data_IF_904822934978
#
_entry.id   IF_904822934978
#
_cell.length_a   1.000
_cell.length_b   1.000
_cell.length_c   1.000
_cell.angle_alpha   90.00
_cell.angle_beta   90.00
_cell.angle_gamma   90.00
#
_symmetry.space_group_name_H-M   'P 1'
#
loop_
_entity.id
_entity.type
_entity.pdbx_description
1 polymer ?
#
# COMPACT_ATOMS: atom_id res chain seq x y z
N UNK A 1 -43.55 -67.42 -33.01
CA UNK A 1 -42.92 -67.38 -31.41
C UNK A 1 -41.96 -65.09 -31.81
N UNK A 2 -43.59 -64.47 -31.31
CA UNK A 2 -43.73 -63.20 -31.68
C UNK A 2 -42.70 -62.39 -30.49
N UNK A 3 -41.32 -61.79 -30.94
CA UNK A 3 -40.77 -60.72 -29.81
C UNK A 3 -41.26 -59.60 -30.57
N UNK A 4 -42.10 -58.81 -29.60
CA UNK A 4 -42.68 -57.06 -29.24
C UNK A 4 -41.68 -56.58 -29.18
N UNK A 5 -40.90 -55.79 -30.20
CA UNK A 5 -40.25 -55.12 -29.81
C UNK A 5 -40.76 -53.80 -29.22
N UNK A 6 -40.06 -53.42 -27.49
CA UNK A 6 -40.92 -52.60 -27.62
C UNK A 6 -39.95 -51.60 -27.27
N UNK A 7 -40.63 -50.01 -27.34
CA UNK A 7 -39.75 -48.69 -27.70
C UNK A 7 -39.14 -48.63 -26.25
N UNK A 8 -37.65 -48.11 -26.67
CA UNK A 8 -36.86 -47.60 -25.77
C UNK A 8 -37.33 -46.32 -24.81
N UNK A 9 -37.84 -46.37 -23.77
CA UNK A 9 -37.95 -45.51 -22.86
C UNK A 9 -37.39 -43.87 -23.10
N UNK A 10 -37.84 -43.13 -23.97
CA UNK A 10 -36.79 -41.86 -24.10
C UNK A 10 -36.74 -41.23 -22.72
N UNK A 11 -35.67 -41.63 -22.12
CA UNK A 11 -35.10 -40.49 -20.90
C UNK A 11 -35.03 -39.23 -21.09
N UNK A 12 -36.48 -38.55 -20.69
CA UNK A 12 -36.55 -37.30 -20.56
C UNK A 12 -35.47 -36.95 -19.38
N UNK A 13 -34.06 -35.89 -20.41
CA UNK A 13 -33.21 -35.53 -19.69
C UNK A 13 -33.93 -35.07 -18.58
N UNK A 14 -33.87 -35.00 -17.64
CA UNK A 14 -34.11 -33.43 -16.49
C UNK A 14 -33.07 -32.84 -16.85
N UNK A 15 -33.55 -31.62 -17.14
CA UNK A 15 -32.96 -30.22 -17.46
C UNK A 15 -32.03 -29.67 -16.70
N UNK A 16 -30.37 -29.65 -17.65
CA UNK A 16 -29.94 -28.62 -16.37
C UNK A 16 -30.17 -27.68 -16.02
N UNK A 17 -30.91 -27.45 -14.92
CA UNK A 17 -31.73 -26.21 -14.32
C UNK A 17 -31.68 -26.62 -12.96
N UNK A 18 -30.86 -27.16 -12.36
CA UNK A 18 -30.13 -27.20 -11.25
C UNK A 18 -29.15 -25.67 -11.36
N UNK A 19 -29.84 -24.74 -12.32
CA UNK A 19 -29.00 -23.79 -12.21
C UNK A 19 -28.18 -23.21 -11.40
N UNK A 20 -26.99 -22.95 -11.36
CA UNK A 20 -26.48 -22.20 -10.40
C UNK A 20 -26.90 -21.01 -9.97
N UNK A 21 -27.46 -21.57 -8.90
CA UNK A 21 -28.18 -20.94 -7.70
C UNK A 21 -26.82 -19.82 -7.31
N UNK A 22 -27.06 -18.46 -7.15
CA UNK A 22 -25.82 -17.86 -6.67
C UNK A 22 -25.96 -18.15 -5.15
N UNK A 23 -25.14 -18.69 -4.10
CA UNK A 23 -24.97 -19.26 -3.29
C UNK A 23 -24.94 -17.48 -2.51
N UNK A 24 -26.00 -16.47 -2.21
CA UNK A 24 -26.42 -15.63 -1.55
C UNK A 24 -25.16 -15.19 -0.53
N UNK A 25 -24.22 -14.80 -0.66
CA UNK A 25 -23.00 -14.77 0.16
C UNK A 25 -23.28 -13.63 1.44
N UNK A 26 -24.64 -14.03 1.78
CA UNK A 26 -25.00 -12.97 2.78
C UNK A 26 -23.76 -12.47 3.96
N UNK A 27 -23.00 -11.55 3.70
CA UNK A 27 -21.47 -11.37 4.87
C UNK A 27 -22.61 -10.88 6.19
N UNK A 28 -22.36 -11.64 7.00
CA UNK A 28 -23.26 -11.43 8.42
C UNK A 28 -22.89 -9.59 8.92
N UNK A 29 -23.68 -9.14 9.23
CA UNK A 29 -23.81 -7.64 9.37
C UNK A 29 -22.55 -7.11 10.85
N UNK A 30 -22.61 -8.14 11.55
CA UNK A 30 -21.33 -8.26 11.98
C UNK A 30 -20.13 -8.26 11.89
N UNK A 31 -19.88 -9.17 10.42
CA UNK A 31 -18.63 -8.96 9.98
C UNK A 31 -18.44 -7.85 9.05
N UNK A 32 -19.60 -6.84 8.40
CA UNK A 32 -19.30 -5.78 7.95
C UNK A 32 -18.64 -4.56 8.40
N UNK A 33 -19.36 -4.68 9.90
CA UNK A 33 -19.27 -3.78 11.25
C UNK A 33 -17.57 -3.68 11.06
N UNK A 34 -17.18 -4.77 11.49
CA UNK A 34 -16.11 -5.18 12.15
C UNK A 34 -14.61 -4.83 10.46
N UNK A 35 -15.05 -4.46 9.41
CA UNK A 35 -14.69 -4.59 8.18
C UNK A 35 -14.49 -2.83 8.18
N UNK A 36 -16.03 -2.43 8.39
CA UNK A 36 -16.00 -0.46 8.72
C UNK A 36 -14.83 -0.23 9.27
N UNK A 37 -14.97 -0.54 10.61
CA UNK A 37 -14.14 -0.63 11.85
C UNK A 37 -12.66 -0.32 11.36
N UNK A 38 -11.91 -1.59 10.58
CA UNK A 38 -10.80 -1.67 10.44
C UNK A 38 -10.38 -0.76 9.58
N UNK A 39 -11.00 -0.46 8.27
CA UNK A 39 -11.03 0.97 7.03
C UNK A 39 -11.03 1.95 7.98
N UNK A 40 -11.82 2.25 8.86
CA UNK A 40 -11.45 3.72 9.26
C UNK A 40 -10.44 4.18 10.23
N UNK A 41 -10.34 2.84 10.72
CA UNK A 41 -8.62 2.70 11.66
C UNK A 41 -7.91 2.91 10.58
N UNK A 42 -7.33 1.87 9.88
CA UNK A 42 -6.72 2.36 8.50
C UNK A 42 -6.76 3.32 7.75
N UNK A 43 -7.66 3.93 7.58
CA UNK A 43 -7.64 5.09 7.07
C UNK A 43 -7.39 6.54 8.24
N UNK A 44 -7.82 6.35 9.32
CA UNK A 44 -6.66 7.60 10.41
C UNK A 44 -5.37 7.38 10.48
N UNK A 45 -4.81 6.05 10.29
CA UNK A 45 -3.47 5.94 10.38
C UNK A 45 -2.37 6.61 9.18
N UNK A 46 -3.36 6.00 8.37
CA UNK A 46 -2.81 6.49 6.74
C UNK A 46 -2.70 8.31 6.60
N UNK A 47 -3.66 9.20 7.11
CA UNK A 47 -3.58 10.34 7.35
C UNK A 47 -2.85 10.74 8.45
N UNK A 48 -2.45 10.09 9.32
CA UNK A 48 -1.49 10.32 10.53
C UNK A 48 0.12 10.28 9.72
N UNK A 49 -0.01 8.84 9.35
CA UNK A 49 1.44 8.85 8.65
C UNK A 49 1.59 9.93 7.61
N UNK A 50 0.60 10.59 6.34
CA UNK A 50 1.02 11.28 5.07
C UNK A 50 1.02 13.13 6.03
N UNK A 51 0.40 13.43 7.33
CA UNK A 51 0.43 14.68 7.24
C UNK A 51 1.69 15.15 7.75
N UNK A 52 2.56 14.51 8.49
CA UNK A 52 3.71 14.69 8.79
C UNK A 52 5.18 14.92 7.57
N UNK A 53 4.48 14.44 6.63
CA UNK A 53 5.54 14.24 5.43
C UNK A 53 4.71 15.14 4.62
N UNK A 54 3.29 15.46 4.11
CA UNK A 54 3.24 16.75 3.34
C UNK A 54 3.68 17.81 3.93
N UNK A 55 3.62 18.18 5.32
CA UNK A 55 4.74 18.79 6.42
C UNK A 55 5.47 19.22 5.74
N UNK A 56 6.44 18.14 5.98
CA UNK A 56 8.23 18.43 5.43
C UNK A 56 8.26 18.79 3.72
N UNK A 57 7.26 18.33 2.90
CA UNK A 57 7.19 18.60 1.68
C UNK A 57 6.88 19.86 1.30
N UNK A 58 6.02 20.55 2.01
CA UNK A 58 5.58 21.61 2.19
C UNK A 58 6.87 22.36 2.67
N UNK A 59 7.42 22.34 3.65
CA UNK A 59 8.90 23.54 4.19
C UNK A 59 9.71 23.33 3.03
N UNK A 60 9.98 22.29 2.68
CA UNK A 60 11.06 22.35 1.63
C UNK A 60 10.99 23.44 0.67
N UNK A 61 9.77 23.64 0.23
CA UNK A 61 9.12 24.96 -0.71
C UNK A 61 8.88 25.68 -0.57
N UNK A 62 8.22 26.17 1.23
CA UNK A 62 8.34 27.51 1.45
C UNK A 62 9.19 28.58 1.44
N UNK A 63 9.66 29.60 1.61
CA UNK A 63 10.14 30.86 1.75
C UNK A 63 10.77 30.60 3.07
N UNK A 64 11.74 31.05 3.82
CA UNK A 64 12.50 31.20 4.80
C UNK A 64 11.64 31.99 5.93
N UNK A 65 10.86 33.20 5.22
CA UNK A 65 9.93 34.44 6.16
C UNK A 65 8.67 33.19 6.77
N UNK A 66 8.23 32.90 5.60
CA UNK A 66 7.05 31.85 5.21
C UNK A 66 6.69 30.87 6.06
N UNK A 67 8.31 30.38 6.49
CA UNK A 67 8.24 28.93 7.41
C UNK A 67 8.60 29.40 9.22
N UNK A 68 8.38 30.55 9.50
CA UNK A 68 8.81 31.21 10.65
C UNK A 68 7.17 31.59 10.90
N UNK A 69 6.37 32.56 10.10
CA UNK A 69 4.68 33.26 10.40
C UNK A 69 3.91 31.59 10.04
N UNK A 70 3.95 30.92 9.30
CA UNK A 70 3.20 29.78 8.74
C UNK A 70 3.43 28.59 8.99
N UNK A 71 3.87 27.89 10.06
CA UNK A 71 4.82 26.32 10.38
C UNK A 71 3.38 25.29 9.99
N UNK A 72 2.43 25.51 10.22
CA UNK A 72 1.52 24.65 9.67
C UNK A 72 0.63 25.24 8.32
N UNK A 73 0.96 25.94 7.69
CA UNK A 73 0.39 26.48 6.30
C UNK A 73 0.87 25.18 5.56
N UNK A 74 0.02 24.87 4.48
CA UNK A 74 0.77 23.63 3.47
C UNK A 74 0.55 24.68 2.11
N UNK A 75 1.65 24.46 1.25
CA UNK A 75 1.96 25.53 0.14
C UNK A 75 1.79 27.11 -0.22
N UNK A 76 1.81 27.12 1.13
CA UNK A 76 1.59 28.86 1.08
C UNK A 76 2.74 29.21 0.91
N UNK A 77 3.48 29.22 0.20
CA UNK A 77 4.42 29.97 -0.84
C UNK A 77 5.70 29.16 -1.53
N UNK A 78 5.80 29.02 -2.97
CA UNK A 78 6.49 28.51 -3.66
C UNK A 78 7.85 28.93 -3.58
N UNK A 79 9.17 28.45 -3.28
CA UNK A 79 10.67 28.96 -3.64
C UNK A 79 11.28 27.49 -3.53
N UNK A 80 12.23 26.95 -4.83
CA UNK A 80 13.13 26.46 -4.87
C UNK A 80 14.60 26.74 -3.86
N UNK A 81 14.57 28.09 -3.51
CA UNK A 81 15.90 28.37 -3.21
C UNK A 81 16.28 27.42 -1.84
N UNK A 82 15.73 27.03 -1.17
CA UNK A 82 16.04 26.04 -0.02
C UNK A 82 16.06 24.71 -0.32
N UNK A 83 15.65 24.30 -1.46
CA UNK A 83 16.88 23.03 -1.81
C UNK A 83 17.41 23.39 -2.33
N UNK A 84 18.17 24.48 -3.11
CA UNK A 84 19.59 24.74 -3.54
C UNK A 84 20.07 25.30 -2.44
N UNK A 85 20.06 25.87 -1.86
CA UNK A 85 20.89 26.13 -1.15
C UNK A 85 20.91 24.76 0.62
N UNK A 86 19.76 24.22 0.69
CA UNK A 86 20.82 23.33 1.29
C UNK A 86 21.71 22.15 0.35
N UNK A 87 21.26 22.10 -0.84
CA UNK A 87 22.52 21.35 -1.90
C UNK A 87 23.76 22.48 -1.88
N UNK A 88 24.12 23.30 -2.15
CA UNK A 88 24.93 24.14 -2.29
C UNK A 88 26.13 24.57 -1.00
N UNK A 89 24.98 25.05 0.36
CA UNK A 89 25.36 25.19 1.41
C UNK A 89 25.90 24.48 2.21
N UNK A 90 24.63 23.85 2.47
CA UNK A 90 24.78 22.85 3.51
C UNK A 90 25.04 21.29 3.39
N UNK A 91 25.96 21.27 2.75
CA UNK A 91 27.00 19.63 2.22
C UNK A 91 25.92 18.99 1.95
N UNK A 92 24.83 18.65 1.43
CA UNK A 92 23.79 17.56 1.14
C UNK A 92 24.42 16.52 0.67
N UNK A 93 25.45 16.81 -0.61
CA UNK A 93 26.33 16.35 -1.24
C UNK A 93 26.90 14.94 -0.70
N UNK A 94 28.03 15.68 0.97
CA UNK A 94 28.89 15.05 1.59
C UNK A 94 27.92 13.67 2.46
N UNK A 95 26.77 14.45 2.84
CA UNK A 95 25.65 13.67 3.88
C UNK A 95 25.19 12.43 3.18
N UNK A 96 24.84 12.38 1.74
CA UNK A 96 24.52 11.46 1.22
C UNK A 96 25.36 10.52 0.41
N UNK A 97 26.68 10.65 0.15
CA UNK A 97 27.73 9.92 -0.05
C UNK A 97 28.01 9.10 1.00
N UNK A 98 28.00 9.84 2.29
CA UNK A 98 29.08 9.05 3.32
C UNK A 98 27.61 8.26 4.04
N UNK A 99 26.47 8.38 3.84
CA UNK A 99 24.81 8.02 3.96
C UNK A 99 25.57 6.56 3.18
N UNK A 100 25.19 6.82 2.15
CA UNK A 100 25.67 5.35 0.85
C UNK A 100 27.17 4.55 1.27
N UNK A 101 27.90 5.02 1.78
CA UNK A 101 29.07 4.57 1.71
C UNK A 101 29.19 3.87 3.25
N UNK A 102 28.26 4.10 3.86
CA UNK A 102 28.09 3.11 4.71
C UNK A 102 27.19 2.50 5.03
N UNK A 103 25.86 2.68 4.69
CA UNK A 103 24.50 1.67 4.60
C UNK A 103 25.00 0.45 3.38
N UNK A 104 25.73 0.49 2.09
CA UNK A 104 25.44 -0.53 1.10
C UNK A 104 26.69 -1.67 1.70
N UNK A 105 27.76 -1.42 2.43
CA UNK A 105 28.35 -2.18 2.53
C UNK A 105 28.22 -3.18 3.40
N UNK A 106 27.55 -2.04 4.82
CA UNK A 106 27.13 -2.76 5.95
C UNK A 106 26.14 -3.49 5.53
N UNK A 107 25.03 -3.50 4.52
CA UNK A 107 23.82 -4.18 4.45
C UNK A 107 24.21 -5.48 3.33
N UNK A 108 25.50 -5.29 2.59
CA UNK A 108 25.50 -6.26 1.81
C UNK A 108 26.61 -7.50 3.08
N UNK A 109 27.28 -6.91 3.48
CA UNK A 109 27.81 -7.66 4.66
C UNK A 109 27.43 -8.39 6.00
N UNK A 110 26.34 -7.82 6.48
CA UNK A 110 24.76 -8.15 6.92
C UNK A 110 24.21 -9.41 6.03
N UNK A 111 23.47 -9.25 5.12
CA UNK A 111 23.16 -10.09 3.93
C UNK A 111 24.43 -11.24 3.78
N UNK A 112 25.45 -11.49 3.94
CA UNK A 112 26.33 -12.51 3.58
C UNK A 112 26.39 -13.18 5.06
N UNK A 113 26.26 -12.30 5.95
CA UNK A 113 26.66 -13.17 7.40
C UNK A 113 25.24 -14.19 7.39
N UNK A 114 23.66 -13.10 7.60
CA UNK A 114 22.95 -13.34 7.70
C UNK A 114 21.93 -15.27 6.91
N UNK A 115 22.72 -14.75 5.78
CA UNK A 115 22.40 -15.93 5.15
C UNK A 115 23.47 -17.33 5.30
N UNK A 116 24.58 -17.23 5.47
CA UNK A 116 25.29 -18.46 6.12
C UNK A 116 25.14 -19.01 7.32
N UNK A 117 24.76 -17.43 8.33
CA UNK A 117 23.92 -17.70 9.76
C UNK A 117 22.54 -18.73 9.39
N UNK A 118 21.46 -18.00 8.57
CA UNK A 118 20.54 -18.69 7.92
C UNK A 118 20.33 -19.95 7.47
N UNK A 119 21.14 -20.63 7.54
CA UNK A 119 21.64 -21.84 6.24
C UNK A 119 21.43 -22.97 7.62
N UNK A 120 21.28 -22.81 9.14
CA UNK A 120 22.04 -23.87 10.09
C UNK A 120 20.09 -23.89 10.22
#
# INVERSE_FOLDING_TARGET
>A
MATSTQPRPTYAEPTQERSAAPVKNRVSPRRRATLAVRHLVLIVLSFLTIIPVLMVVSTTLKTDSDVKTNPFGLFTSFSPANIVRAWTAGGFDDYLLNSILLSVPSTVLIIVISTMAGYT
#
